data_IF_626252211862
#
_entry.id   IF_626252211862
#
_cell.length_a   1.000
_cell.length_b   1.000
_cell.length_c   1.000
_cell.angle_alpha   90.00
_cell.angle_beta   90.00
_cell.angle_gamma   90.00
#
_symmetry.space_group_name_H-M   'P 1'
#
loop_
_entity.id
_entity.type
_entity.pdbx_description
1 polymer ?
#
# COMPACT_ATOMS: atom_id res chain seq x y z
N UNK A 1 -10.55 11.19 6.66
CA UNK A 1 -10.48 10.13 7.16
C UNK A 1 -8.99 9.24 6.58
N UNK A 2 -7.79 8.52 6.94
CA UNK A 2 -6.83 8.11 6.36
C UNK A 2 -6.81 6.49 6.04
N UNK A 3 -6.11 6.32 5.22
CA UNK A 3 -6.36 4.92 4.05
C UNK A 3 -4.78 4.74 4.17
N UNK A 4 -4.13 3.57 4.17
CA UNK A 4 -2.99 3.52 4.65
C UNK A 4 -2.92 2.18 3.12
N UNK A 5 -1.87 2.90 1.92
CA UNK A 5 -1.51 1.58 1.15
C UNK A 5 -0.24 0.89 0.77
N UNK A 6 0.35 -0.15 1.59
CA UNK A 6 1.59 -0.84 1.78
C UNK A 6 1.97 -1.37 0.64
N UNK A 7 3.04 -1.11 -0.27
CA UNK A 7 3.76 -2.54 -1.08
C UNK A 7 4.03 -1.94 -2.30
N UNK A 8 4.29 -1.81 -3.71
CA UNK A 8 4.42 -1.56 -4.99
C UNK A 8 3.45 -0.21 -5.72
N UNK A 9 3.92 0.91 -5.79
CA UNK A 9 3.81 2.07 -6.53
C UNK A 9 2.93 1.37 -8.05
N UNK A 10 2.03 -0.02 -8.12
CA UNK A 10 1.55 -0.39 -9.23
C UNK A 10 0.03 0.21 -9.56
N UNK A 11 -0.73 -0.44 -10.77
CA UNK A 11 -2.05 0.15 -11.26
C UNK A 11 -2.76 0.87 -9.77
N UNK A 12 -2.67 -0.71 -8.85
CA UNK A 12 -3.79 -0.45 -7.60
C UNK A 12 -2.98 0.71 -6.80
N UNK A 13 -1.99 1.32 -6.38
CA UNK A 13 -1.48 2.26 -5.78
C UNK A 13 -2.17 3.33 -6.66
N UNK A 14 -2.01 3.07 -8.10
CA UNK A 14 -2.27 4.79 -8.66
C UNK A 14 -3.72 5.10 -8.73
N UNK A 15 -4.73 4.00 -8.93
CA UNK A 15 -5.78 4.23 -8.69
C UNK A 15 -6.32 4.19 -7.22
N UNK A 16 -5.39 4.19 -5.93
CA UNK A 16 -6.05 4.66 -4.77
C UNK A 16 -5.56 6.62 -4.79
N UNK A 17 -4.53 6.38 -5.37
CA UNK A 17 -4.80 8.41 -5.48
C UNK A 17 -5.35 9.06 -5.90
N UNK A 18 -5.90 8.46 -7.12
CA UNK A 18 -6.53 8.87 -8.34
C UNK A 18 -8.41 8.87 -7.31
N UNK A 19 -8.76 8.13 -6.17
CA UNK A 19 -9.37 8.02 -5.28
C UNK A 19 -9.99 8.93 -4.38
N UNK A 20 -8.54 9.01 -3.61
CA UNK A 20 -8.13 10.30 -2.90
C UNK A 20 -8.57 11.55 -3.35
N UNK A 21 -7.85 12.01 -4.11
CA UNK A 21 -8.17 13.27 -5.70
C UNK A 21 -9.61 13.39 -5.46
N UNK A 22 -10.45 11.98 -5.61
CA UNK A 22 -11.73 12.16 -6.15
C UNK A 22 -12.57 12.29 -5.02
N UNK A 23 -12.33 11.56 -3.69
CA UNK A 23 -13.72 11.18 -2.44
C UNK A 23 -12.76 12.35 -0.99
N UNK A 24 -11.67 12.85 -1.53
CA UNK A 24 -11.00 13.98 -0.70
C UNK A 24 -10.90 13.02 0.59
N UNK A 25 -10.21 11.80 0.58
CA UNK A 25 -9.63 11.15 1.80
C UNK A 25 -7.71 11.61 1.72
N UNK A 26 -7.53 11.42 3.17
CA UNK A 26 -5.97 10.91 3.16
C UNK A 26 -5.64 9.63 2.89
N UNK A 27 -4.34 9.69 2.15
CA UNK A 27 -3.78 8.93 1.28
C UNK A 27 -2.16 8.41 1.81
N UNK A 28 -1.73 7.56 2.53
CA UNK A 28 -0.60 7.46 2.90
C UNK A 28 0.33 5.99 2.48
N UNK A 29 0.78 6.17 1.43
CA UNK A 29 1.69 4.75 0.35
C UNK A 29 2.83 4.73 1.67
N UNK A 30 3.38 3.62 1.61
CA UNK A 30 4.18 2.89 2.19
C UNK A 30 4.82 2.11 0.90
N UNK A 31 5.77 2.47 -0.08
CA UNK A 31 6.46 1.55 -0.88
C UNK A 31 8.07 2.13 -1.34
N UNK A 32 8.78 0.67 -1.29
CA UNK A 32 10.40 0.36 -0.97
C UNK A 32 10.42 1.64 -1.98
N UNK A 33 11.72 1.99 -1.86
CA UNK A 33 12.60 2.98 -2.69
C UNK A 33 12.81 2.46 -4.06
N UNK A 34 12.57 3.14 -4.99
CA UNK A 34 12.61 2.84 -6.14
C UNK A 34 11.44 1.96 -6.72
N UNK A 35 9.96 1.50 -6.06
CA UNK A 35 9.00 1.22 -6.24
C UNK A 35 7.98 2.33 -6.08
N UNK A 36 8.29 3.56 -6.30
CA UNK A 36 7.12 4.44 -6.12
C UNK A 36 5.74 4.46 -7.48
N UNK A 37 4.59 5.50 -7.03
CA UNK A 37 3.35 5.15 -7.74
C UNK A 37 4.07 6.08 -8.85
N UNK A 38 2.94 6.22 -10.14
CA UNK A 38 3.29 6.67 -11.61
C UNK A 38 3.71 7.90 -11.13
N UNK A 39 4.75 9.26 -11.14
CA UNK A 39 5.26 10.41 -10.89
C UNK A 39 4.34 11.27 -11.61
N UNK A 40 3.74 10.97 -12.65
CA UNK A 40 2.65 12.04 -13.45
C UNK A 40 1.47 11.93 -12.86
N UNK A 41 0.69 10.85 -12.66
CA UNK A 41 -0.09 10.79 -11.33
C UNK A 41 -0.51 11.14 -10.19
N UNK A 42 0.79 10.77 -9.45
CA UNK A 42 1.33 11.33 -8.24
C UNK A 42 1.12 13.49 -8.26
N UNK A 43 1.65 13.35 -9.29
CA UNK A 43 1.82 14.92 -9.54
C UNK A 43 0.48 16.09 -9.55
N UNK A 44 -0.41 14.96 -10.56
CA UNK A 44 -1.76 15.59 -10.51
C UNK A 44 -2.43 15.40 -9.83
N UNK A 45 -2.58 14.49 -8.60
CA UNK A 45 -3.42 14.61 -7.58
C UNK A 45 -2.77 15.54 -6.38
N UNK A 46 -1.76 15.78 -6.54
CA UNK A 46 -0.99 16.75 -5.50
C UNK A 46 -0.97 18.25 -6.13
N UNK A 47 -1.37 18.02 -7.51
CA UNK A 47 -1.64 20.00 -7.89
C UNK A 47 -2.98 20.17 -7.74
N UNK A 48 -3.96 19.05 -7.44
CA UNK A 48 -5.34 19.46 -7.37
C UNK A 48 -5.48 19.38 -6.05
N UNK A 49 -4.82 19.33 -5.03
CA UNK A 49 -4.88 19.48 -3.23
C UNK A 49 -5.12 18.24 -2.94
N UNK A 50 -5.12 17.33 -3.60
CA UNK A 50 -4.75 15.59 -2.85
C UNK A 50 -3.81 15.58 -1.49
N UNK A 51 -4.57 14.92 -0.61
CA UNK A 51 -3.71 14.78 0.56
C UNK A 51 -3.39 13.07 0.31
N UNK A 52 -2.27 13.30 -0.12
CA UNK A 52 -1.32 12.29 -1.15
C UNK A 52 0.36 11.94 -0.70
N UNK A 53 0.53 11.27 0.44
CA UNK A 53 1.93 11.07 0.99
C UNK A 53 2.65 9.58 0.53
N UNK A 54 3.69 9.27 0.22
CA UNK A 54 4.50 8.67 -0.10
C UNK A 54 5.81 8.45 0.94
N UNK A 55 5.67 7.62 1.56
CA UNK A 55 6.26 7.38 2.84
C UNK A 55 7.45 5.63 2.67
N UNK A 56 8.07 5.38 3.07
CA UNK A 56 9.11 4.11 3.17
C UNK A 56 9.43 3.58 4.06
N UNK A 57 8.47 3.92 5.57
CA UNK A 57 7.68 2.93 6.60
C UNK A 57 6.77 2.56 6.65
N UNK A 58 6.21 1.65 6.17
CA UNK A 58 4.77 0.34 6.56
C UNK A 58 4.43 1.12 8.16
N UNK A 59 5.31 0.82 8.73
CA UNK A 59 4.51 1.22 9.98
C UNK A 59 4.20 3.04 10.21
N UNK A 60 4.80 3.56 9.46
CA UNK A 60 4.19 5.12 9.72
C UNK A 60 2.77 5.49 8.56
N UNK A 61 2.83 4.96 7.56
CA UNK A 61 1.89 4.78 6.36
C UNK A 61 0.48 4.43 7.22
N UNK A 62 0.40 3.00 8.29
CA UNK A 62 -0.38 2.40 8.68
C UNK A 62 -1.29 3.30 9.90
N UNK A 63 -0.17 4.34 10.54
CA UNK A 63 -0.40 4.79 11.79
C UNK A 63 -1.74 5.83 11.53
N UNK A 64 -2.82 5.10 12.82
CA UNK A 64 -4.04 5.70 12.80
C UNK A 64 -4.86 5.94 11.29
N UNK A 65 -4.77 5.06 10.24
CA UNK A 65 -5.68 4.30 9.32
C UNK A 65 -6.39 3.54 9.19
N UNK A 66 -7.85 3.88 8.65
CA UNK A 66 -9.22 3.24 8.72
C UNK A 66 -9.00 2.51 8.03
N UNK A 67 -8.61 1.69 7.28
CA UNK A 67 -7.77 0.97 6.10
C UNK A 67 -6.59 0.51 5.59
N UNK A 68 -6.36 -0.70 5.90
CA UNK A 68 -4.87 -0.58 5.33
C UNK A 68 -5.41 -1.86 3.95
N UNK A 69 -4.21 -1.40 3.09
CA UNK A 69 -5.02 -2.12 1.80
C UNK A 69 -3.46 -2.54 1.09
N UNK A 70 -3.04 -3.44 0.77
CA UNK A 70 -2.22 -4.31 -0.34
C UNK A 70 -2.63 -4.26 -1.45
N UNK A 71 -1.59 -5.40 -1.78
CA UNK A 71 -1.31 -6.14 -3.25
C UNK A 71 0.22 -6.71 -3.38
N UNK A 72 -0.33 -7.92 -4.67
CA UNK A 72 1.00 -8.89 -4.30
C UNK A 72 2.02 -7.91 -4.89
N UNK A 73 3.44 -8.35 -4.73
CA UNK A 73 4.49 -7.46 -4.48
C UNK A 73 5.04 -8.07 -5.93
N UNK A 74 4.84 -8.77 -6.80
CA UNK A 74 5.17 -8.85 -7.72
C UNK A 74 3.72 -9.49 -8.95
N UNK A 75 3.85 -8.24 -9.40
CA UNK A 75 2.29 -8.53 -10.60
C UNK A 75 2.56 -9.33 -11.88
N UNK A 76 1.01 -9.34 -12.11
CA UNK A 76 0.97 -10.41 -13.70
C UNK A 76 2.21 -9.84 -14.35
N UNK A 77 3.10 -10.54 -15.01
CA UNK A 77 4.37 -10.74 -15.98
C UNK A 77 5.37 -10.19 -15.54
N UNK A 78 5.37 -10.05 -14.22
CA UNK A 78 7.02 -10.08 -13.19
C UNK A 78 7.41 -11.08 -12.68
N UNK A 79 6.98 -12.21 -13.07
CA UNK A 79 7.35 -13.69 -12.59
C UNK A 79 8.94 -13.77 -12.32
N UNK A 80 9.24 -13.68 -13.41
CA UNK A 80 11.27 -13.62 -13.29
C UNK A 80 11.71 -12.41 -12.30
N UNK A 81 10.74 -11.56 -11.74
CA UNK A 81 11.46 -10.45 -10.55
C UNK A 81 11.16 -10.89 -9.39
N UNK A 82 10.24 -11.54 -9.25
CA UNK A 82 9.77 -12.34 -7.69
C UNK A 82 10.73 -12.21 -6.65
N UNK A 83 11.76 -12.89 -6.50
CA UNK A 83 12.86 -13.17 -6.07
C UNK A 83 13.54 -11.82 -5.63
N UNK A 84 13.46 -10.85 -7.03
CA UNK A 84 14.02 -9.32 -6.64
C UNK A 84 13.48 -8.54 -5.56
N UNK A 85 12.23 -8.81 -5.73
CA UNK A 85 10.96 -7.63 -5.08
C UNK A 85 10.83 -8.68 -3.56
N UNK A 86 10.79 -10.07 -3.33
CA UNK A 86 10.70 -10.05 -1.69
C UNK A 86 11.82 -9.82 -1.52
N UNK A 87 12.81 -9.53 -1.85
CA UNK A 87 14.08 -8.71 -1.29
C UNK A 87 13.57 -7.18 -1.06
N UNK A 88 13.40 -6.81 -1.85
CA UNK A 88 13.09 -5.31 -2.01
C UNK A 88 12.28 -4.59 -0.88
N UNK A 89 11.03 -5.56 -0.66
CA UNK A 89 9.86 -5.64 -0.07
C UNK A 89 10.10 -5.85 1.39
N UNK A 90 11.05 -6.35 1.77
CA UNK A 90 11.32 -7.16 3.07
C UNK A 90 11.01 -6.14 4.16
N UNK A 91 10.12 -6.53 4.75
CA UNK A 91 9.34 -5.87 5.84
C UNK A 91 7.86 -4.85 5.50
N UNK A 92 7.44 -5.29 4.40
CA UNK A 92 6.18 -4.46 3.93
C UNK A 92 5.02 -5.32 4.06
N UNK A 93 5.09 -6.09 5.15
CA UNK A 93 4.18 -7.56 4.97
C UNK A 93 3.21 -6.35 5.70
N UNK A 94 2.23 -7.25 5.53
CA UNK A 94 0.78 -6.60 6.45
C UNK A 94 0.20 -8.05 7.22
N UNK A 95 0.95 -7.64 8.18
CA UNK A 95 0.20 -8.98 9.46
C UNK A 95 0.20 -8.39 10.53
N UNK A 96 -0.06 -8.64 11.91
CA UNK A 96 -0.96 -8.32 12.66
C UNK A 96 -0.26 -7.17 13.63
N UNK A 97 1.21 -7.08 13.70
CA UNK A 97 1.94 -6.20 14.41
C UNK A 97 1.71 -4.89 13.37
N UNK A 98 1.75 -5.11 11.85
CA UNK A 98 1.20 -3.71 11.40
C UNK A 98 0.11 -3.04 11.21
N UNK A 99 -1.28 -4.21 11.43
CA UNK A 99 -2.13 -3.89 11.32
C UNK A 99 -2.65 -3.29 13.47
N UNK A 100 -1.76 -3.49 14.17
CA UNK A 100 -2.05 -2.88 15.48
C UNK A 100 -1.71 -1.44 15.51
N UNK A 101 -0.97 -0.78 14.30
CA UNK A 101 -0.77 0.80 14.08
C UNK A 101 -1.57 1.31 13.38
N UNK A 102 -2.83 0.32 12.91
CA UNK A 102 -3.90 1.36 12.20
C UNK A 102 -4.69 1.75 13.49
N UNK A 103 -6.05 2.13 13.28
CA UNK A 103 -6.71 2.63 13.87
C UNK A 103 -7.58 1.33 14.55
N UNK A 104 -7.82 1.11 15.95
CA UNK A 104 -8.39 -0.04 16.78
C UNK A 104 -9.77 -0.53 15.99
N UNK A 105 -10.06 0.00 14.74
CA UNK A 105 -11.07 -0.46 14.03
C UNK A 105 -10.99 -0.75 12.47
N UNK A 106 -9.93 -0.55 12.39
CA UNK A 106 -9.25 -0.54 11.31
C UNK A 106 -9.53 -1.48 10.14
N UNK A 107 -10.10 -1.77 8.81
CA UNK A 107 -10.20 -2.69 8.38
C UNK A 107 -8.98 -3.39 7.36
N UNK A 108 -8.48 -4.57 7.07
CA UNK A 108 -7.81 -4.91 6.21
C UNK A 108 -8.30 -4.73 4.68
N UNK A 109 -8.07 -4.63 3.38
CA UNK A 109 -8.26 -4.89 2.07
C UNK A 109 -7.24 -5.27 1.35
N UNK A 110 -7.33 -6.17 0.67
CA UNK A 110 -6.39 -6.34 -0.50
C UNK A 110 -7.48 -7.34 -1.86
N UNK A 111 -7.19 -6.49 -3.18
CA UNK A 111 -7.63 -6.71 -4.66
C UNK A 111 -7.70 -8.33 -4.88
N UNK A 112 -6.95 -9.25 -4.82
CA UNK A 112 -7.08 -10.41 -5.24
C UNK A 112 -6.21 -11.08 -6.36
N UNK A 113 -5.43 -12.25 -6.24
CA UNK A 113 -5.31 -13.48 -5.52
C UNK A 113 -3.77 -12.60 -4.35
N UNK A 114 -4.02 -13.04 -3.41
CA UNK A 114 -3.17 -13.35 -2.15
C UNK A 114 -2.65 -14.14 -1.94
N UNK A 115 -0.89 -14.06 -1.54
CA UNK A 115 -0.05 -14.71 -1.22
C UNK A 115 0.39 -14.70 0.02
N UNK A 116 -0.25 -15.40 0.93
CA UNK A 116 0.14 -16.18 1.97
C UNK A 116 1.58 -15.79 2.65
N UNK A 117 2.22 -15.31 3.72
CA UNK A 117 3.24 -15.26 3.85
C UNK A 117 4.36 -14.32 3.15
N UNK A 118 4.11 -13.50 1.64
CA UNK A 118 4.13 -12.27 1.37
C UNK A 118 3.80 -11.22 1.65
N UNK A 119 2.82 -10.57 0.56
CA UNK A 119 2.25 -9.15 1.20
C UNK A 119 1.46 -9.01 2.30
N UNK A 120 0.50 -10.37 2.57
CA UNK A 120 0.09 -10.47 3.93
C UNK A 120 0.66 -12.15 4.64
N UNK A 121 -0.04 -11.74 6.35
CA UNK A 121 0.22 -12.98 6.93
C UNK A 121 -1.36 -13.95 6.60
N UNK A 122 -0.75 -14.54 7.16
CA UNK A 122 -2.41 -15.58 7.55
C UNK A 122 -3.31 -14.98 8.16
N UNK A 123 -3.00 -15.18 9.66
CA UNK A 123 -4.12 -14.33 10.65
C UNK A 123 -4.57 -12.71 9.84
N UNK A 124 -4.37 -12.02 9.27
CA UNK A 124 -4.68 -10.61 8.96
C UNK A 124 -5.93 -11.45 7.67
N UNK A 125 -5.76 -12.66 6.85
CA UNK A 125 -6.37 -12.91 5.68
C UNK A 125 -7.77 -13.59 6.39
N UNK A 126 -8.04 -14.27 7.19
CA UNK A 126 -8.58 -14.97 8.00
C UNK A 126 -9.41 -14.10 8.56
#
# INVERSE_FOLDING_TARGET
KKIAWIGDGNNMANSWIEAAQLLGFELSLACPEGYDPDPVILGIARNLGAKVWVLRDPAEAAEGAVAVNTDVWASMGQEDEAEFRQRAFKGFIVDAALMARAHKDAIFMHCLPAHRGEEVSEEVLE
#
